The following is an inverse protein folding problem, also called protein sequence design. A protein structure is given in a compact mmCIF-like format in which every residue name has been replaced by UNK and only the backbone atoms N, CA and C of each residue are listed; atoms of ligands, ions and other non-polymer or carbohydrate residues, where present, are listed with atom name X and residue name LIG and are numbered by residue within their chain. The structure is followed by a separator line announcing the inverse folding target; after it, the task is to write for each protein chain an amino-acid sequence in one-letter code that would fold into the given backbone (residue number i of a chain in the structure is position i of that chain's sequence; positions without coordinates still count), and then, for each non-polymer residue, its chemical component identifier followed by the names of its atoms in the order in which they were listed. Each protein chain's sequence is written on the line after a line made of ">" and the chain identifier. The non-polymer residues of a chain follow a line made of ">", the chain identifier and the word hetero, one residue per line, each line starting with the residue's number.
data_IF_357389217133
#
_entry.id   IF_357389217133
#
_cell.length_a   1.000
_cell.length_b   1.000
_cell.length_c   1.000
_cell.angle_alpha   90.00
_cell.angle_beta   90.00
_cell.angle_gamma   90.00
#
_symmetry.space_group_name_H-M   'P 1'
#
loop_
_entity.id
_entity.type
_entity.pdbx_description
1 polymer ?
#
# COMPACT_ATOMS: atom_id res chain seq x y z
N UNK A 1 5.31 -7.80 -14.37
CA UNK A 1 5.24 -7.10 -13.11
C UNK A 1 5.19 -7.57 -12.08
N UNK A 2 5.75 -9.06 -11.26
CA UNK A 2 5.41 -9.80 -10.29
C UNK A 2 5.23 -8.29 -9.56
N UNK A 3 4.04 -8.61 -8.87
CA UNK A 3 3.81 -7.82 -7.49
C UNK A 3 4.13 -8.90 -6.21
N UNK A 4 5.39 -8.23 -5.91
CA UNK A 4 5.94 -9.18 -4.87
C UNK A 4 5.10 -9.44 -3.99
N UNK A 5 5.02 -11.23 -3.40
CA UNK A 5 3.69 -11.52 -2.62
C UNK A 5 4.31 -11.36 -1.21
N UNK A 6 3.88 -10.07 -0.35
CA UNK A 6 4.54 -9.87 1.12
C UNK A 6 4.07 -11.26 1.63
N UNK A 7 5.24 -11.25 2.43
CA UNK A 7 5.31 -12.97 3.05
C UNK A 7 4.70 -12.77 4.62
N UNK A 8 3.42 -13.93 4.35
CA UNK A 8 2.82 -13.54 5.87
C UNK A 8 3.40 -13.55 6.90
N UNK A 9 2.88 -12.41 7.80
CA UNK A 9 3.46 -12.07 9.39
C UNK A 9 2.80 -13.47 10.07
N UNK A 10 3.47 -14.51 10.88
CA UNK A 10 2.50 -14.91 12.09
C UNK A 10 2.70 -14.07 13.15
N UNK A 11 1.78 -14.69 14.31
CA UNK A 11 1.40 -14.27 15.72
C UNK A 11 2.51 -14.54 16.44
N UNK A 12 2.67 -15.76 16.38
CA UNK A 12 3.99 -16.26 16.67
C UNK A 12 5.59 -15.90 16.53
N UNK A 13 5.45 -15.88 15.34
CA UNK A 13 7.01 -14.71 15.30
C UNK A 13 7.37 -13.25 15.13
N UNK A 14 5.96 -12.67 15.80
CA UNK A 14 5.58 -11.10 16.55
C UNK A 14 6.65 -11.02 17.89
N UNK A 15 6.02 -12.36 18.85
CA UNK A 15 6.54 -12.30 20.32
C UNK A 15 8.45 -12.65 20.15
N UNK A 16 8.80 -13.36 19.12
CA UNK A 16 10.53 -12.91 18.79
C UNK A 16 11.17 -12.00 18.88
N UNK A 17 10.18 -11.13 17.99
CA UNK A 17 10.71 -9.76 17.44
C UNK A 17 11.86 -9.97 16.56
N UNK A 18 12.09 -11.18 15.65
CA UNK A 18 13.42 -10.92 14.90
C UNK A 18 13.27 -10.21 13.89
N UNK A 19 14.98 -9.77 13.61
CA UNK A 19 14.81 -8.93 12.77
C UNK A 19 14.09 -9.01 11.00
N UNK A 20 13.75 -10.32 10.41
CA UNK A 20 13.83 -10.89 9.75
C UNK A 20 11.61 -10.25 9.52
N UNK A 21 11.38 -10.76 11.24
CA UNK A 21 10.17 -10.45 11.25
C UNK A 21 9.71 -9.03 11.20
N UNK A 22 10.84 -8.19 11.72
CA UNK A 22 10.31 -6.53 11.53
C UNK A 22 10.93 -5.79 10.16
N UNK A 23 11.78 -6.76 9.63
CA UNK A 23 11.75 -6.25 7.84
C UNK A 23 10.81 -6.67 7.09
N UNK A 24 10.10 -7.64 7.37
CA UNK A 24 8.95 -8.10 6.93
C UNK A 24 7.42 -7.40 6.98
N UNK A 25 7.44 -7.16 8.01
CA UNK A 25 6.55 -6.10 8.82
C UNK A 25 6.99 -4.66 7.97
N UNK A 26 8.09 -4.01 8.38
CA UNK A 26 8.14 -2.68 7.50
C UNK A 26 7.74 -2.59 5.51
N UNK A 27 8.05 -4.07 5.09
CA UNK A 27 7.70 -4.02 3.80
C UNK A 27 6.19 -3.94 3.95
N UNK A 28 5.10 -4.94 5.13
CA UNK A 28 3.77 -4.13 4.70
C UNK A 28 3.61 -2.73 5.11
N UNK A 29 4.10 -2.39 5.36
CA UNK A 29 3.83 -0.64 6.11
C UNK A 29 4.07 0.02 5.02
N UNK A 30 5.13 0.13 4.06
CA UNK A 30 5.81 0.92 2.95
C UNK A 30 4.68 0.27 2.05
N UNK A 31 4.21 -1.06 1.82
CA UNK A 31 2.99 -0.85 0.36
C UNK A 31 1.91 -0.87 1.01
N UNK A 32 1.34 -0.55 2.14
CA UNK A 32 0.03 -0.12 2.78
C UNK A 32 0.01 1.28 2.25
N UNK A 33 1.14 2.34 2.80
CA UNK A 33 1.58 3.33 2.31
C UNK A 33 1.50 3.72 0.78
N UNK A 34 2.09 3.29 0.69
CA UNK A 34 2.09 3.86 -1.28
C UNK A 34 0.48 3.31 -1.93
N UNK A 35 -0.24 1.95 -1.00
CA UNK A 35 -1.55 1.48 -1.61
C UNK A 35 -2.30 3.13 -1.73
N UNK A 36 -2.14 3.47 0.12
CA UNK A 36 -2.87 4.73 0.38
C UNK A 36 -2.93 5.46 -0.50
N UNK A 37 -1.69 5.90 -1.31
CA UNK A 37 -1.42 7.53 -1.98
C UNK A 37 -2.10 6.88 -3.44
N UNK A 38 -1.80 5.85 -3.78
CA UNK A 38 -2.69 5.36 -5.23
C UNK A 38 -4.10 5.66 -5.20
N UNK A 39 -4.43 5.23 -4.18
CA UNK A 39 -6.53 5.44 -3.78
C UNK A 39 -6.11 6.89 -3.98
N UNK A 40 -5.30 7.43 -2.64
CA UNK A 40 -5.67 8.98 -3.09
C UNK A 40 -5.36 9.56 -4.32
N UNK A 41 -4.57 9.44 -4.92
CA UNK A 41 -4.15 10.22 -6.58
C UNK A 41 -5.06 9.66 -7.67
N UNK A 42 -5.79 8.39 -7.50
CA UNK A 42 -6.70 8.07 -8.38
C UNK A 42 -7.85 8.98 -7.90
N UNK A 43 -8.23 8.83 -6.78
CA UNK A 43 -9.85 9.88 -6.39
C UNK A 43 -9.49 11.32 -6.77
N UNK A 44 -8.44 11.88 -6.68
CA UNK A 44 -8.01 13.07 -7.45
C UNK A 44 -8.66 13.05 -9.53
N UNK A 45 -7.51 11.95 -9.48
CA UNK A 45 -7.94 12.22 -11.33
C UNK A 45 -9.43 11.91 -11.48
N UNK A 46 -9.89 11.51 -10.86
CA UNK A 46 -11.51 10.99 -11.31
C UNK A 46 -11.93 12.14 -11.44
N UNK A 47 -11.69 13.01 -10.00
CA UNK A 47 -12.41 14.44 -9.78
C UNK A 47 -12.13 15.31 -11.13
N UNK A 48 -10.54 15.14 -11.27
CA UNK A 48 -10.75 16.28 -12.28
C UNK A 48 -10.91 15.83 -13.43
N UNK A 49 -11.42 14.72 -13.96
CA UNK A 49 -11.70 13.95 -15.37
C UNK A 49 -13.58 14.63 -15.18
N UNK A 50 -13.96 14.24 -14.14
CA UNK A 50 -15.34 14.91 -14.41
C UNK A 50 -15.31 16.32 -13.92
N UNK A 51 -14.73 17.20 -13.19
CA UNK A 51 -14.53 18.01 -13.66
C UNK A 51 -14.07 18.84 -14.95
N UNK A 52 -13.25 18.70 -15.49
CA UNK A 52 -13.30 18.77 -17.50
C UNK A 52 -13.96 18.28 -18.45
N UNK A 53 -15.38 17.48 -17.92
CA UNK A 53 -16.53 16.99 -18.76
C UNK A 53 -17.58 17.54 -18.20
N UNK A 54 -17.72 18.32 -17.54
CA UNK A 54 -18.84 19.18 -16.89
C UNK A 54 -18.38 20.59 -17.41
N UNK A 55 -17.56 20.78 -18.46
CA UNK A 55 -16.62 22.68 -18.72
C UNK A 55 -17.25 22.02 -20.59
N UNK A 56 -17.39 20.91 -21.12
CA UNK A 56 -18.03 20.32 -22.46
C UNK A 56 -19.64 20.49 -22.64
#
# INVERSE_FOLDING_TARGET
>A
MVIGKLQPLEFTDCLLDSPEFRENLNQHEKELEKTSQQIKRIIKEVKDLLAAAKIF
#
